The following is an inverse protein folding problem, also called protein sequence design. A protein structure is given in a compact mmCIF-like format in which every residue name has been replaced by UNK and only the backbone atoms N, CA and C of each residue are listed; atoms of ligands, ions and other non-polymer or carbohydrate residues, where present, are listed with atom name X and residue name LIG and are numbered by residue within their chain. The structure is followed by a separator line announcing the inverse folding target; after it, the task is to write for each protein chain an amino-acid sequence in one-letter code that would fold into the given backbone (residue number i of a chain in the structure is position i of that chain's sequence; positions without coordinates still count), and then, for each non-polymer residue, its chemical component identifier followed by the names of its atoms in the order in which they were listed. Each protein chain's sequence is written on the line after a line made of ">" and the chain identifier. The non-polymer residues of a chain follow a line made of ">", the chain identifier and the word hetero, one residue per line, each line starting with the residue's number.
data_IF_585785751754
#
_entry.id   IF_585785751754
#
_cell.length_a   1.000
_cell.length_b   1.000
_cell.length_c   1.000
_cell.angle_alpha   90.00
_cell.angle_beta   90.00
_cell.angle_gamma   90.00
#
_symmetry.space_group_name_H-M   'P 1'
#
loop_
_entity.id
_entity.type
_entity.pdbx_description
1 polymer ?
#
# COMPACT_ATOMS: atom_id res chain seq x y z
N UNK A 1 10.39 21.85 -11.26
CA UNK A 1 10.20 20.26 -11.90
C UNK A 1 9.60 19.61 -10.82
N UNK A 2 7.64 19.41 -10.98
CA UNK A 2 7.58 18.82 -9.92
C UNK A 2 7.66 17.04 -10.39
N UNK A 3 8.56 16.03 -9.64
CA UNK A 3 8.70 15.24 -10.04
C UNK A 3 7.63 14.32 -9.69
N UNK A 4 6.80 14.05 -10.58
CA UNK A 4 5.82 13.08 -10.37
C UNK A 4 6.00 11.71 -9.57
N UNK A 5 5.16 11.66 -8.17
CA UNK A 5 5.83 10.89 -7.51
C UNK A 5 4.78 9.43 -7.72
N UNK A 6 5.44 8.30 -7.51
CA UNK A 6 5.02 7.36 -8.11
C UNK A 6 3.31 6.58 -7.87
N UNK A 7 2.88 6.21 -8.41
CA UNK A 7 0.73 6.25 -8.02
C UNK A 7 0.60 5.03 -7.91
N UNK A 8 1.57 4.29 -7.97
CA UNK A 8 1.21 2.16 -7.27
C UNK A 8 2.48 1.41 -7.91
N UNK A 9 2.37 0.75 -6.69
CA UNK A 9 3.26 -0.30 -6.07
C UNK A 9 2.36 -1.54 -6.31
N UNK A 10 3.11 -2.19 -6.61
CA UNK A 10 3.12 -4.47 -7.15
C UNK A 10 4.16 -5.19 -6.24
N UNK A 11 3.39 -5.83 -5.67
CA UNK A 11 3.96 -7.50 -4.69
C UNK A 11 3.22 -8.36 -5.18
N UNK A 12 3.55 -9.22 -4.74
CA UNK A 12 3.61 -10.59 -4.99
C UNK A 12 2.73 -11.14 -3.79
N UNK A 13 1.95 -12.44 -3.84
CA UNK A 13 1.43 -13.39 -2.68
C UNK A 13 1.37 -14.71 -3.11
N UNK A 14 1.53 -15.88 -2.75
CA UNK A 14 1.22 -16.81 -2.70
C UNK A 14 -0.24 -17.16 -1.73
N UNK A 15 -1.03 -16.71 -0.93
CA UNK A 15 -2.50 -16.44 -0.14
C UNK A 15 -3.38 -16.68 -1.09
N UNK A 16 -4.26 -17.34 -1.32
CA UNK A 16 -5.71 -17.37 -1.89
C UNK A 16 -6.45 -16.12 -1.77
N UNK A 17 -6.96 -15.65 -3.30
CA UNK A 17 -7.61 -14.17 -2.91
C UNK A 17 -8.29 -14.26 -1.69
N UNK A 18 -9.44 -14.82 -1.67
CA UNK A 18 -10.17 -14.84 0.03
C UNK A 18 -9.43 -14.12 1.17
N UNK A 19 -8.10 -14.81 0.86
CA UNK A 19 -7.35 -14.98 2.56
C UNK A 19 -6.44 -13.35 2.39
N UNK A 20 -6.33 -13.28 1.06
CA UNK A 20 -5.41 -11.59 0.16
C UNK A 20 -6.72 -10.71 1.27
N UNK A 21 -7.70 -10.47 0.56
CA UNK A 21 -9.09 -9.71 0.68
C UNK A 21 -9.30 -9.39 2.40
N UNK A 22 -9.64 -10.66 2.97
CA UNK A 22 -9.30 -10.61 4.15
C UNK A 22 -8.04 -10.31 5.40
N UNK A 23 -6.82 -10.43 4.67
CA UNK A 23 -5.42 -10.06 5.48
C UNK A 23 -5.37 -8.44 4.98
N UNK A 24 -5.65 -8.00 3.87
CA UNK A 24 -5.35 -6.44 3.58
C UNK A 24 -6.52 -5.59 4.24
N UNK A 25 -7.63 -6.20 4.33
CA UNK A 25 -9.25 -5.73 4.98
C UNK A 25 -9.08 -5.30 6.27
N UNK A 26 -8.39 -6.38 7.04
CA UNK A 26 -7.87 -5.60 8.52
C UNK A 26 -6.81 -5.01 8.59
N UNK A 27 -6.21 -5.27 8.07
CA UNK A 27 -4.48 -4.39 7.92
C UNK A 27 -5.50 -2.37 7.32
N UNK A 28 -6.12 -2.54 6.71
CA UNK A 28 -6.68 -1.48 6.37
C UNK A 28 -7.95 -0.86 7.62
N UNK A 29 -8.71 -1.69 8.54
CA UNK A 29 -9.50 -1.27 10.16
C UNK A 29 -8.82 -0.77 10.88
N UNK A 30 -7.41 -1.63 10.75
CA UNK A 30 -6.45 -1.79 12.05
C UNK A 30 -5.52 -0.20 12.10
N UNK A 31 -5.71 0.45 10.82
CA UNK A 31 -5.21 1.73 10.32
C UNK A 31 -6.69 2.68 10.28
N UNK A 32 -7.34 2.21 10.94
CA UNK A 32 -8.12 3.40 10.85
C UNK A 32 -9.39 3.68 9.86
N UNK A 33 -9.17 3.08 7.99
CA UNK A 33 -10.12 3.34 7.16
C UNK A 33 -10.97 2.92 7.32
N UNK A 34 -12.18 4.16 6.49
CA UNK A 34 -13.14 3.73 6.01
C UNK A 34 -13.09 3.02 4.78
N UNK A 35 -13.46 1.18 4.50
CA UNK A 35 -13.59 1.01 3.20
C UNK A 35 -14.37 0.61 2.56
N UNK A 36 -14.54 -0.31 1.34
CA UNK A 36 -15.71 -0.70 0.81
C UNK A 36 -14.28 -2.12 -0.39
N UNK A 37 -15.73 -3.13 0.16
CA UNK A 37 -14.31 -4.56 -0.74
C UNK A 37 -15.86 -4.83 -1.82
N UNK A 38 -15.36 -5.06 -2.44
CA UNK A 38 -15.55 -5.42 -3.97
C UNK A 38 -15.10 -6.96 -3.93
N UNK A 39 -15.79 -8.20 -4.02
CA UNK A 39 -15.16 -9.38 -4.26
C UNK A 39 -15.14 -9.86 -5.00
N UNK A 40 -16.36 -9.68 -6.03
CA UNK A 40 -15.90 -10.02 -7.30
C UNK A 40 -15.43 -9.18 -8.18
N UNK A 41 -14.67 -8.37 -7.38
CA UNK A 41 -13.65 -8.08 -8.59
C UNK A 41 -12.31 -7.72 -7.83
N UNK A 42 -11.99 -8.77 -7.17
CA UNK A 42 -11.48 -8.72 -5.62
C UNK A 42 -10.07 -7.48 -5.31
N UNK A 43 -11.30 -6.58 -5.23
CA UNK A 43 -10.76 -4.66 -4.57
C UNK A 43 -11.13 -4.61 -3.53
N UNK A 44 -10.04 -3.66 -3.24
CA UNK A 44 -10.76 -2.86 -2.11
C UNK A 44 -10.74 -1.44 -2.00
N UNK A 45 -11.10 -0.37 -2.13
CA UNK A 45 -11.44 0.55 -1.91
C UNK A 45 -11.35 1.60 -0.36
N UNK A 46 -10.58 2.27 -0.28
CA UNK A 46 -10.28 2.88 1.32
C UNK A 46 -9.76 4.17 1.12
N UNK A 47 -10.83 5.03 2.26
CA UNK A 47 -9.97 6.25 2.64
C UNK A 47 -9.84 6.29 3.81
N UNK A 48 -8.99 7.72 4.28
CA UNK A 48 -8.66 7.72 6.01
C UNK A 48 -8.32 8.86 5.48
N UNK A 49 -8.55 10.03 7.09
CA UNK A 49 -8.16 11.18 6.89
C UNK A 49 -6.81 11.32 7.87
N UNK A 50 -6.22 12.13 7.29
CA UNK A 50 -4.71 13.07 7.46
C UNK A 50 -4.69 14.37 8.16
N UNK A 51 -3.58 14.84 8.39
CA UNK A 51 -3.87 15.97 8.99
C UNK A 51 -3.85 17.11 7.80
N UNK A 52 -3.66 16.67 6.53
CA UNK A 52 -3.61 17.40 5.05
C UNK A 52 -4.74 16.83 4.31
N UNK A 53 -6.05 16.02 5.30
CA UNK A 53 -7.26 16.16 4.40
C UNK A 53 -7.16 14.56 4.21
N UNK A 54 -8.34 14.11 3.62
CA UNK A 54 -8.47 12.75 3.01
C UNK A 54 -7.86 12.42 2.05
N UNK A 55 -7.04 11.13 2.17
CA UNK A 55 -6.64 10.29 0.97
C UNK A 55 -7.33 9.13 0.69
N UNK A 56 -6.89 8.69 -0.75
CA UNK A 56 -7.63 7.08 -1.09
C UNK A 56 -6.58 6.31 -1.61
N UNK A 57 -6.90 4.68 -1.15
CA UNK A 57 -5.88 4.37 -1.58
C UNK A 57 -6.99 3.27 -2.48
N UNK A 58 -6.76 2.41 -3.22
CA UNK A 58 -7.30 1.40 -4.33
C UNK A 58 -6.54 0.14 -3.66
N UNK A 59 -6.67 -1.37 -3.73
CA UNK A 59 -5.67 -2.45 -3.68
C UNK A 59 -6.57 -3.17 -4.64
N UNK A 60 -5.83 -4.18 -5.71
CA UNK A 60 -6.58 -4.58 -6.73
C UNK A 60 -5.73 -6.21 -6.75
N UNK A 61 -6.67 -7.27 -6.43
CA UNK A 61 -5.74 -8.62 -6.47
C UNK A 61 -6.05 -8.92 -8.17
N UNK A 62 -4.72 -9.48 -8.52
CA UNK A 62 -4.91 -10.47 -9.92
C UNK A 62 -4.17 -11.79 -9.72
N UNK A 63 -5.27 -12.85 -10.00
CA UNK A 63 -4.69 -14.13 -10.41
C UNK A 63 -3.47 -13.97 -11.70
N UNK A 64 -2.14 -14.27 -11.01
CA UNK A 64 -0.99 -14.70 -12.38
C UNK A 64 -1.18 -16.48 -12.53
N UNK A 65 -0.97 -17.05 -11.11
CA UNK A 65 -0.94 -18.38 -11.06
C UNK A 65 -1.80 -18.84 -10.37
N UNK A 66 -1.72 -20.27 -10.26
CA UNK A 66 -2.76 -21.13 -9.47
C UNK A 66 -2.17 -20.93 -7.67
N UNK A 67 -0.94 -20.18 -7.60
CA UNK A 67 -0.33 -20.26 -6.50
C UNK A 67 0.84 -18.66 -6.22
N UNK A 68 0.33 -17.62 -7.31
CA UNK A 68 0.76 -16.29 -7.40
C UNK A 68 -0.08 -15.41 -7.65
N UNK A 69 -0.32 -14.71 -6.72
CA UNK A 69 -1.17 -13.37 -7.18
C UNK A 69 -0.17 -12.03 -7.34
N UNK A 70 -0.52 -11.34 -7.68
CA UNK A 70 -0.31 -9.99 -8.00
C UNK A 70 -1.37 -9.07 -7.00
N UNK A 71 -0.79 -7.99 -6.20
CA UNK A 71 -1.40 -6.94 -5.54
C UNK A 71 -0.38 -5.63 -5.38
N UNK A 72 -1.66 -5.22 -6.57
CA UNK A 72 -1.21 -3.60 -6.83
C UNK A 72 -2.24 -2.82 -5.91
N UNK A 73 -1.13 -1.99 -5.25
CA UNK A 73 -1.57 -0.70 -4.35
C UNK A 73 -1.60 0.48 -5.09
N UNK A 74 -2.69 1.22 -5.47
CA UNK A 74 -2.78 2.94 -6.04
C UNK A 74 -2.62 3.68 -4.72
N UNK A 75 -2.83 5.07 -5.37
CA UNK A 75 -2.89 6.26 -4.97
C UNK A 75 -4.20 6.73 -5.70
N UNK A 76 -5.32 7.00 -4.79
CA UNK A 76 -6.64 7.19 -4.64
C UNK A 76 -6.09 8.78 -5.22
N UNK A 77 -7.22 9.60 -4.49
CA UNK A 77 -7.37 11.04 -4.05
C UNK A 77 -6.59 11.98 -3.07
N UNK A 78 -6.18 12.91 -3.28
CA UNK A 78 -5.86 13.52 -1.92
C UNK A 78 -4.45 13.67 -2.13
N UNK A 79 -3.84 14.42 -0.59
CA UNK A 79 -2.08 14.79 -1.00
C UNK A 79 -1.74 13.79 -1.48
N UNK A 80 0.12 13.97 -1.96
CA UNK A 80 0.56 12.91 -2.41
C UNK A 80 1.95 12.17 -1.48
N UNK A 81 2.14 13.53 -0.77
CA UNK A 81 3.01 13.35 0.42
C UNK A 81 2.69 12.44 1.86
N UNK A 82 1.04 12.95 2.05
CA UNK A 82 0.50 11.87 3.19
C UNK A 82 0.18 10.90 2.77
N UNK A 83 -0.42 10.32 1.36
CA UNK A 83 -0.59 8.90 1.07
C UNK A 83 0.95 8.73 1.26
N UNK A 84 2.12 8.92 0.65
CA UNK A 84 3.59 7.92 0.80
C UNK A 84 3.82 7.30 2.19
N UNK A 85 3.62 8.59 2.98
CA UNK A 85 3.78 8.27 4.56
C UNK A 85 2.57 7.39 4.94
N UNK A 86 1.62 7.59 4.53
CA UNK A 86 0.32 6.24 5.44
C UNK A 86 0.62 4.72 4.51
N UNK A 87 1.18 5.10 3.36
CA UNK A 87 1.58 3.78 2.27
C UNK A 87 2.46 2.84 3.04
N UNK A 88 3.58 3.71 3.15
CA UNK A 88 4.64 3.13 3.99
C UNK A 88 4.95 2.73 5.10
N UNK A 89 3.66 3.32 6.19
CA UNK A 89 3.32 2.36 7.62
C UNK A 89 2.57 1.32 6.88
N UNK A 90 1.35 1.81 6.36
CA UNK A 90 0.99 0.48 6.20
C UNK A 90 1.23 -1.01 5.61
N UNK A 91 2.78 -0.93 4.58
CA UNK A 91 3.37 -1.85 3.87
C UNK A 91 4.32 -2.51 5.13
N UNK A 92 5.21 -1.70 5.84
CA UNK A 92 6.61 -2.20 6.25
C UNK A 92 5.57 -2.87 7.63
N UNK A 93 4.44 -1.92 8.22
CA UNK A 93 3.86 -2.70 9.51
C UNK A 93 2.98 -3.67 9.56
N UNK A 94 2.22 -3.19 8.73
CA UNK A 94 0.49 -4.07 8.58
C UNK A 94 0.53 -5.41 7.48
N UNK A 95 1.23 -5.34 6.56
CA UNK A 95 1.31 -6.31 5.48
C UNK A 95 2.68 -7.05 5.14
N UNK A 96 3.31 -6.87 6.25
CA UNK A 96 3.98 -8.33 6.10
C UNK A 96 4.11 -9.62 6.24
N UNK A 97 3.09 -10.18 6.92
CA UNK A 97 2.39 -11.15 7.02
C UNK A 97 1.49 -12.23 5.63
N UNK A 98 1.84 -10.63 4.96
CA UNK A 98 0.27 -10.84 3.58
C UNK A 98 1.12 -10.76 2.38
N UNK A 99 2.12 -10.21 2.59
CA UNK A 99 2.41 -9.66 0.99
C UNK A 99 4.14 -10.08 1.25
N UNK A 100 4.77 -10.59 0.29
CA UNK A 100 5.87 -10.84 -0.03
C UNK A 100 6.83 -9.23 -0.77
N UNK A 101 6.99 -8.98 0.76
CA UNK A 101 7.81 -7.29 0.93
C UNK A 101 9.31 -7.90 0.83
N UNK A 102 10.43 -7.37 -0.15
CA UNK A 102 11.81 -7.59 0.04
C UNK A 102 12.35 -7.13 1.32
N UNK A 103 12.99 -8.03 1.88
CA UNK A 103 13.67 -6.99 3.08
C UNK A 103 14.78 -6.19 2.67
N UNK A 104 15.24 -5.90 1.66
CA UNK A 104 16.24 -4.97 1.20
C UNK A 104 16.34 -3.92 1.17
N UNK A 105 17.20 -3.30 1.91
CA UNK A 105 17.47 -1.44 2.45
C UNK A 105 17.13 -0.69 0.72
N UNK A 106 17.63 -1.61 0.40
CA UNK A 106 17.59 -0.84 -1.38
C UNK A 106 15.86 -0.79 -2.02
N UNK A 107 15.27 -1.81 -1.93
CA UNK A 107 13.62 -1.73 -2.02
C UNK A 107 12.99 -0.79 -0.68
N UNK A 108 13.83 -0.46 -0.04
CA UNK A 108 12.79 0.48 1.31
C UNK A 108 13.51 1.49 0.44
N UNK A 109 14.54 2.21 0.17
CA UNK A 109 15.11 3.23 -0.37
C UNK A 109 14.44 3.68 -1.65
N UNK A 110 14.31 2.60 -3.07
CA UNK A 110 13.37 3.55 -3.96
C UNK A 110 11.74 3.09 -4.20
N UNK A 111 11.15 2.91 -2.81
CA UNK A 111 9.96 3.40 -2.69
C UNK A 111 9.70 4.73 -1.59
N UNK A 112 11.13 5.09 -1.28
CA UNK A 112 11.40 6.52 -0.16
C UNK A 112 11.27 5.85 1.30
N UNK A 113 10.66 4.69 1.50
CA UNK A 113 10.27 3.63 2.86
C UNK A 113 11.34 4.18 3.86
N UNK A 114 12.34 4.75 3.78
CA UNK A 114 13.00 5.07 5.16
C UNK A 114 12.77 6.77 5.28
N UNK A 115 12.83 7.17 5.96
CA UNK A 115 12.74 8.43 6.59
C UNK A 115 14.22 9.20 5.48
N UNK A 116 14.47 10.21 4.95
CA UNK A 116 15.23 11.27 4.25
C UNK A 116 16.16 11.72 5.89
N UNK A 117 16.88 11.01 6.19
CA UNK A 117 18.23 11.70 6.59
C UNK A 117 18.24 13.26 6.48
N UNK A 118 17.40 13.78 7.13
CA UNK A 118 17.33 15.49 7.29
C UNK A 118 18.48 15.72 8.12
N UNK A 119 19.63 15.89 7.34
CA UNK A 119 20.71 15.79 8.16
C UNK A 119 21.91 15.60 7.59
N UNK A 120 22.25 16.81 6.33
CA UNK A 120 24.20 17.05 6.03
C UNK A 120 23.61 18.42 5.19
N UNK A 121 22.44 19.60 5.44
CA UNK A 121 23.00 20.77 4.97
C UNK A 121 24.17 21.30 5.76
N UNK A 122 25.44 21.59 4.97
CA UNK A 122 26.28 22.31 5.60
C UNK A 122 26.50 23.71 5.84
#
# INVERSE_FOLDING_TARGET
>A
QERQTKRAYQFTSNKPVAELLEGLGTALRDAQCEMKIFDQNAKIKATTVTNSGMIGIVIQVFGLTSNMRLVEIRRGKGDALEYHRFFRELVTTRLRDTLNIPESQEFLNVFNLLPRNEGQAT
#
